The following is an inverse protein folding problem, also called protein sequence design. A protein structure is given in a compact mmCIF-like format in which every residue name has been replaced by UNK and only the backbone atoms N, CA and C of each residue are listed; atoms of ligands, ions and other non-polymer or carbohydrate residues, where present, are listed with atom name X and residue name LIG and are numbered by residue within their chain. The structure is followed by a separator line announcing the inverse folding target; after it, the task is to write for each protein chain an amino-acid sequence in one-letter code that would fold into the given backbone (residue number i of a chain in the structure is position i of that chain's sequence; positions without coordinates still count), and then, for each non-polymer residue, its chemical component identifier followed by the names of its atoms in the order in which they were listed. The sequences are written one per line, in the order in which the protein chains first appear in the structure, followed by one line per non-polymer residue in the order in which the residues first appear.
data_IF_211489816496
#
_entry.id   IF_211489816496
#
_cell.length_a   1.000
_cell.length_b   1.000
_cell.length_c   1.000
_cell.angle_alpha   90.00
_cell.angle_beta   90.00
_cell.angle_gamma   90.00
#
_symmetry.space_group_name_H-M   'P 1'
#
loop_
_entity.id
_entity.type
_entity.pdbx_description
1 polymer ?
#
# COMPACT_ATOMS: atom_id res chain seq x y z
N UNK A 1 -33.15 -54.29 1.89
CA UNK A 1 -31.57 -54.13 1.72
C UNK A 1 -31.98 -52.80 0.67
N UNK A 2 -31.79 -52.96 -0.22
CA UNK A 2 -32.15 -52.19 -1.42
C UNK A 2 -32.65 -50.50 -1.49
N UNK A 3 -33.74 -50.50 0.12
CA UNK A 3 -33.45 -49.08 0.14
C UNK A 3 -32.44 -48.51 0.84
N UNK A 4 -31.98 -49.04 2.04
CA UNK A 4 -30.65 -48.75 2.67
C UNK A 4 -29.29 -48.10 1.42
N UNK A 5 -29.35 -48.88 0.37
CA UNK A 5 -28.38 -48.76 -0.66
C UNK A 5 -28.49 -47.52 -1.64
N UNK A 6 -30.09 -47.14 -2.00
CA UNK A 6 -30.52 -45.87 -2.75
C UNK A 6 -30.63 -44.86 -1.86
N UNK A 7 -30.78 -44.92 -0.38
CA UNK A 7 -30.73 -43.20 0.51
C UNK A 7 -29.02 -43.42 0.35
N UNK A 8 -27.86 -44.64 0.82
CA UNK A 8 -26.79 -43.55 0.56
C UNK A 8 -26.50 -43.48 -0.78
N UNK A 9 -26.67 -43.81 -1.70
CA UNK A 9 -26.43 -43.44 -3.12
C UNK A 9 -26.55 -41.71 -3.44
N UNK A 10 -27.71 -41.47 -2.73
CA UNK A 10 -28.82 -40.09 -3.33
C UNK A 10 -28.14 -39.20 -2.14
N UNK A 11 -27.43 -39.83 -0.78
CA UNK A 11 -27.05 -38.68 0.21
C UNK A 11 -25.18 -38.52 -0.54
N UNK A 12 -24.80 -39.60 -0.79
CA UNK A 12 -23.38 -39.13 -1.96
C UNK A 12 -23.49 -38.44 -2.87
N UNK A 13 -24.56 -37.99 -3.72
CA UNK A 13 -24.70 -37.51 -4.90
C UNK A 13 -25.34 -35.99 -3.72
N UNK A 14 -25.65 -36.33 -3.27
CA UNK A 14 -26.13 -34.52 -2.27
C UNK A 14 -25.25 -33.62 -2.26
N UNK A 15 -24.17 -34.80 -1.35
CA UNK A 15 -22.66 -34.16 -0.89
C UNK A 15 -21.94 -34.02 -2.07
N UNK A 16 -21.66 -34.39 -3.32
CA UNK A 16 -21.17 -34.09 -4.41
C UNK A 16 -21.76 -32.60 -4.99
N UNK A 17 -22.82 -32.54 -5.17
CA UNK A 17 -23.62 -32.19 -6.09
C UNK A 17 -22.75 -30.62 -4.57
N UNK A 18 -23.15 -30.51 -3.09
CA UNK A 18 -23.19 -28.96 -2.34
C UNK A 18 -21.42 -28.77 -2.29
N UNK A 19 -20.73 -29.54 -2.77
CA UNK A 19 -19.18 -29.56 -2.92
C UNK A 19 -19.26 -28.72 -3.98
N UNK A 20 -19.23 -29.35 -5.63
CA UNK A 20 -19.60 -28.31 -6.43
C UNK A 20 -20.15 -27.03 -6.45
N UNK A 21 -21.30 -27.00 -5.98
CA UNK A 21 -22.00 -25.95 -5.57
C UNK A 21 -21.03 -24.49 -4.51
N UNK A 22 -20.59 -25.32 -3.64
CA UNK A 22 -19.56 -24.49 -3.31
C UNK A 22 -18.00 -23.88 -3.69
N UNK A 23 -17.68 -24.55 -4.80
CA UNK A 23 -16.74 -24.58 -5.75
C UNK A 23 -16.97 -23.31 -6.41
N UNK A 24 -18.09 -23.82 -6.98
CA UNK A 24 -18.73 -22.44 -8.33
C UNK A 24 -18.98 -21.31 -7.75
N UNK A 25 -19.16 -21.13 -6.67
CA UNK A 25 -19.68 -19.75 -5.71
C UNK A 25 -18.34 -19.35 -5.04
N UNK A 26 -17.42 -19.81 -4.68
CA UNK A 26 -15.64 -19.48 -4.60
C UNK A 26 -15.09 -18.55 -6.32
N UNK A 27 -15.04 -19.41 -6.84
CA UNK A 27 -14.97 -19.04 -8.42
C UNK A 27 -15.59 -18.24 -8.58
N UNK A 28 -16.82 -17.56 -8.52
CA UNK A 28 -17.91 -16.44 -8.71
C UNK A 28 -17.21 -15.36 -8.09
N UNK A 29 -17.09 -15.21 -6.69
CA UNK A 29 -16.84 -14.57 -5.76
C UNK A 29 -15.17 -14.14 -6.26
N UNK A 30 -14.66 -14.90 -6.70
CA UNK A 30 -13.15 -14.53 -6.96
C UNK A 30 -12.98 -13.45 -8.45
N UNK A 31 -14.01 -13.73 -9.63
CA UNK A 31 -14.04 -13.39 -11.04
C UNK A 31 -14.15 -11.60 -10.56
N UNK A 32 -15.75 -11.56 -9.28
CA UNK A 32 -15.66 -10.53 -8.97
C UNK A 32 -14.80 -8.77 -8.66
N UNK A 33 -13.44 -9.81 -8.08
CA UNK A 33 -12.24 -8.97 -7.48
C UNK A 33 -11.21 -8.97 -8.45
N UNK A 34 -11.52 -9.90 -9.75
CA UNK A 34 -10.42 -9.48 -11.07
C UNK A 34 -10.88 -7.96 -11.65
N UNK A 35 -9.94 -7.42 -12.64
CA UNK A 35 -9.90 -6.14 -13.02
C UNK A 35 -10.79 -6.55 -14.88
N UNK A 36 -10.85 -8.12 -14.58
CA UNK A 36 -11.63 -8.73 -15.90
C UNK A 36 -12.25 -9.84 -15.49
N UNK A 37 -13.35 -9.58 -16.71
CA UNK A 37 -14.55 -10.73 -16.21
C UNK A 37 -14.71 -11.62 -17.30
N UNK A 38 -14.03 -13.40 -17.06
CA UNK A 38 -14.04 -13.82 -17.97
C UNK A 38 -15.37 -15.31 -17.17
N UNK A 39 -16.02 -15.45 -18.34
CA UNK A 39 -16.57 -16.95 -17.95
C UNK A 39 -16.24 -18.21 -17.94
N UNK A 40 -15.09 -18.22 -18.32
CA UNK A 40 -13.88 -19.62 -17.74
C UNK A 40 -13.90 -19.60 -16.48
N UNK A 41 -14.12 -20.83 -16.49
CA UNK A 41 -13.52 -20.82 -14.42
C UNK A 41 -12.19 -21.20 -14.69
N UNK A 42 -11.57 -21.96 -15.82
CA UNK A 42 -10.25 -22.31 -15.86
C UNK A 42 -9.15 -21.09 -15.85
N UNK A 43 -9.72 -19.84 -16.88
CA UNK A 43 -9.37 -18.24 -16.85
C UNK A 43 -9.43 -17.64 -15.37
N UNK A 44 -10.80 -17.56 -15.43
CA UNK A 44 -11.08 -17.28 -13.67
C UNK A 44 -10.14 -17.28 -12.99
N UNK A 45 -9.22 -18.35 -12.67
CA UNK A 45 -8.38 -19.18 -11.87
C UNK A 45 -6.76 -18.73 -12.15
N UNK A 46 -6.69 -18.75 -13.42
CA UNK A 46 -5.26 -18.43 -13.97
C UNK A 46 -5.39 -16.54 -13.64
N UNK A 47 -6.00 -16.24 -14.31
CA UNK A 47 -6.14 -14.15 -13.87
C UNK A 47 -6.01 -13.94 -12.21
N UNK A 48 -6.93 -14.46 -11.76
CA UNK A 48 -6.72 -14.80 -10.18
C UNK A 48 -5.28 -14.63 -9.67
N UNK A 49 -4.81 -15.76 -9.90
CA UNK A 49 -2.94 -15.97 -9.66
C UNK A 49 -2.14 -15.14 -10.02
N UNK A 50 -2.34 -14.54 -11.69
CA UNK A 50 -1.64 -13.59 -12.11
C UNK A 50 -1.75 -12.02 -11.61
N UNK A 51 -3.45 -11.56 -11.05
CA UNK A 51 -3.58 -10.70 -10.58
C UNK A 51 -2.96 -10.48 -9.03
N UNK A 52 -3.01 -11.56 -8.30
CA UNK A 52 -2.40 -11.35 -6.91
C UNK A 52 -0.85 -11.54 -6.96
N UNK A 53 -0.14 -11.98 -7.92
CA UNK A 53 1.21 -11.85 -8.18
C UNK A 53 1.32 -10.65 -8.34
N UNK A 54 0.83 -9.32 -9.09
CA UNK A 54 0.83 -7.98 -9.57
C UNK A 54 0.53 -7.43 -8.24
N UNK A 55 -0.21 -7.55 -8.01
CA UNK A 55 -1.06 -7.12 -6.55
C UNK A 55 0.28 -7.05 -5.54
N UNK A 56 0.96 -8.26 -5.07
CA UNK A 56 2.32 -8.24 -4.82
C UNK A 56 3.56 -7.12 -5.10
N UNK A 57 3.65 -7.76 -6.30
CA UNK A 57 4.61 -7.14 -6.87
C UNK A 57 4.64 -5.29 -6.67
N UNK A 58 3.40 -5.09 -7.14
CA UNK A 58 3.23 -3.52 -6.83
C UNK A 58 2.81 -2.95 -5.25
N UNK A 59 2.58 -3.51 -4.18
CA UNK A 59 2.57 -3.50 -2.78
C UNK A 59 3.83 -3.50 -2.47
N UNK A 60 5.31 -4.12 -3.29
CA UNK A 60 6.38 -4.16 -3.20
C UNK A 60 7.33 -3.04 -3.42
N UNK A 61 6.78 -2.90 -4.74
CA UNK A 61 7.24 -1.51 -5.71
C UNK A 61 6.74 0.03 -5.09
N UNK A 62 5.61 0.18 -4.43
CA UNK A 62 5.01 0.91 -3.28
C UNK A 62 5.32 1.63 -2.32
N UNK A 63 6.28 0.30 -1.51
CA UNK A 63 7.24 0.42 -0.31
C UNK A 63 8.22 0.94 -0.93
N UNK A 64 8.97 0.88 -1.69
CA UNK A 64 10.39 0.77 -2.07
C UNK A 64 10.17 2.81 -2.45
N UNK A 65 9.57 2.75 -3.62
CA UNK A 65 9.09 3.96 -3.89
C UNK A 65 8.99 5.06 -2.56
N UNK A 66 7.92 4.89 -1.81
CA UNK A 66 7.40 5.37 -0.41
C UNK A 66 8.80 5.59 0.33
N UNK A 67 9.91 4.54 0.36
CA UNK A 67 10.71 4.96 1.16
C UNK A 67 11.56 5.65 0.79
N UNK A 68 12.00 5.46 -0.73
CA UNK A 68 12.75 6.47 -1.16
C UNK A 68 12.23 7.94 -1.21
N UNK A 69 10.79 8.49 -1.37
CA UNK A 69 10.64 10.11 -1.40
C UNK A 69 10.42 10.19 0.65
N UNK A 70 10.42 9.25 1.11
CA UNK A 70 10.14 9.80 2.81
C UNK A 70 11.91 10.24 2.89
N UNK A 71 12.95 9.14 2.28
CA UNK A 71 14.27 9.60 2.41
C UNK A 71 15.07 10.52 1.83
N UNK A 72 14.19 10.97 0.44
CA UNK A 72 14.76 12.18 0.20
C UNK A 72 13.97 13.52 0.74
N UNK A 73 12.86 13.41 1.60
CA UNK A 73 12.35 14.47 1.86
C UNK A 73 12.81 14.48 3.65
N UNK A 74 13.14 13.63 4.27
CA UNK A 74 13.59 13.58 5.12
C UNK A 74 15.53 14.21 5.09
N UNK A 75 16.14 14.20 3.83
CA UNK A 75 17.26 14.69 3.91
C UNK A 75 17.23 16.48 3.41
N UNK A 76 16.34 16.71 2.52
CA UNK A 76 15.90 17.85 2.24
C UNK A 76 14.86 18.72 3.53
N UNK A 77 14.31 18.17 4.59
CA UNK A 77 14.10 18.61 5.86
C UNK A 77 15.20 19.35 6.78
N UNK A 78 16.21 18.14 6.58
CA UNK A 78 17.63 18.30 7.41
C UNK A 78 18.36 19.62 6.71
N UNK A 79 18.74 19.54 5.92
CA UNK A 79 19.28 20.78 4.98
C UNK A 79 18.75 21.84 4.90
N UNK A 80 17.20 21.97 4.94
CA UNK A 80 16.49 23.26 4.99
C UNK A 80 16.73 23.82 6.83
N UNK A 81 16.76 22.77 7.75
CA UNK A 81 16.81 23.10 9.03
C UNK A 81 18.59 23.65 9.63
N UNK A 82 19.72 23.13 8.92
CA UNK A 82 21.01 23.43 8.79
C UNK A 82 20.67 25.01 8.48
N UNK A 83 19.69 25.42 6.89
CA UNK A 83 20.24 26.29 6.40
C UNK A 83 19.24 27.80 7.61
N UNK A 84 18.05 27.38 7.88
CA UNK A 84 17.46 28.27 8.74
C UNK A 84 18.49 28.66 10.40
N UNK A 85 19.13 27.63 10.27
CA UNK A 85 19.84 27.93 12.29
C UNK A 85 21.04 28.79 11.37
N UNK A 86 21.45 28.61 10.57
CA UNK A 86 22.56 29.50 9.93
C UNK A 86 22.09 30.90 9.93
N UNK A 87 21.24 30.96 8.79
CA UNK A 87 20.22 32.64 8.79
C UNK A 87 19.88 33.24 10.19
N UNK A 88 19.41 31.86 11.45
CA UNK A 88 19.69 32.95 12.24
C UNK A 88 20.59 33.25 13.27
N UNK A 89 21.67 32.58 13.04
CA UNK A 89 22.93 32.96 13.51
C UNK A 89 23.47 34.34 12.71
N UNK A 90 23.23 34.18 11.68
CA UNK A 90 23.88 35.41 10.80
C UNK A 90 22.98 37.04 11.62
N UNK A 91 21.62 36.67 11.50
CA UNK A 91 20.75 37.86 11.89
C UNK A 91 21.05 37.71 12.98
N UNK A 92 21.47 37.34 14.28
CA UNK A 92 21.89 37.91 15.39
C UNK A 92 23.04 38.69 15.24
N UNK A 93 23.74 37.74 14.62
CA UNK A 93 25.29 39.05 14.87
C UNK A 93 25.16 40.23 14.27
N UNK A 94 23.64 40.44 12.88
CA UNK A 94 23.40 41.69 12.53
C UNK A 94 22.89 42.38 13.58
N UNK A 95 22.21 41.90 14.41
CA UNK A 95 21.75 42.72 15.34
C UNK A 95 22.66 42.88 16.37
N UNK A 96 23.15 42.27 16.69
CA UNK A 96 24.50 42.78 17.57
C UNK A 96 25.39 44.18 17.29
N UNK A 97 25.61 43.79 16.20
CA UNK A 97 26.73 44.63 15.41
C UNK A 97 25.75 46.13 15.02
N UNK A 98 24.27 46.04 14.96
CA UNK A 98 23.59 47.28 14.77
C UNK A 98 23.57 48.10 16.64
N UNK A 99 22.78 47.22 17.33
CA UNK A 99 23.33 47.56 18.54
C UNK A 99 24.58 48.20 18.64
N UNK A 100 25.35 47.90 18.73
CA UNK A 100 26.84 47.99 18.89
C UNK A 100 27.13 49.68 18.80
N UNK A 101 26.88 49.86 16.92
CA UNK A 101 27.12 50.93 16.33
C UNK A 101 26.35 52.11 16.73
N UNK A 102 24.28 51.75 17.15
CA UNK A 102 24.19 52.91 17.72
C UNK A 102 24.44 52.98 19.30
N UNK A 103 24.84 52.38 19.74
CA UNK A 103 25.44 53.01 21.13
C UNK A 103 26.38 53.81 21.16
N UNK A 104 27.56 53.59 19.97
CA UNK A 104 28.71 54.61 19.64
C UNK A 104 28.15 56.22 19.19
N UNK A 105 27.24 56.19 18.28
CA UNK A 105 26.88 56.90 17.63
C UNK A 105 25.88 57.76 18.27
N UNK A 106 25.07 57.65 19.80
CA UNK A 106 24.42 58.10 20.07
C UNK A 106 25.19 58.77 21.18
N UNK A 107 26.66 58.42 21.58
CA UNK A 107 27.22 58.90 22.57
C UNK A 107 28.68 59.99 22.16
N UNK A 108 28.55 60.14 20.96
CA UNK A 108 29.21 61.54 20.09
C UNK A 108 27.77 62.60 19.60
#
# INVERSE_FOLDING_TARGET
AEDMERVRKNNHKEVERRRRENINQGIKELQVLLPTHDSNKSQIIKNAVEYIKRLKENENSNIEKWTLEKLITDQAVSELAASNEKLKQELEKAYREIEHWKKITMKG
#
